data_IF_853180364353
#
_entry.id   IF_853180364353
#
_cell.length_a   1.000
_cell.length_b   1.000
_cell.length_c   1.000
_cell.angle_alpha   90.00
_cell.angle_beta   90.00
_cell.angle_gamma   90.00
#
_symmetry.space_group_name_H-M   'P 1'
#
loop_
_entity.id
_entity.type
_entity.pdbx_description
1 polymer ?
#
# COMPACT_ATOMS: atom_id res chain seq x y z
N UNK A 1 35.30 -12.21 -16.20
CA UNK A 1 35.91 -12.71 -14.87
C UNK A 1 35.47 -12.27 -13.65
N UNK A 2 35.70 -10.94 -13.65
CA UNK A 2 34.76 -9.88 -12.81
C UNK A 2 33.78 -10.05 -12.15
N UNK A 3 32.62 -10.52 -12.61
CA UNK A 3 31.78 -10.53 -12.02
C UNK A 3 31.68 -11.82 -11.13
N UNK A 4 32.45 -12.90 -11.07
CA UNK A 4 32.87 -14.00 -10.89
C UNK A 4 33.24 -13.70 -9.21
N UNK A 5 33.92 -13.16 -9.26
CA UNK A 5 35.02 -12.21 -7.75
C UNK A 5 33.75 -11.73 -7.57
N UNK A 6 33.11 -10.97 -7.47
CA UNK A 6 31.90 -10.13 -6.86
C UNK A 6 31.37 -11.36 -6.22
N UNK A 7 30.92 -12.26 -6.94
CA UNK A 7 29.76 -13.01 -6.37
C UNK A 7 30.53 -14.07 -5.04
N UNK A 8 31.51 -13.82 -5.34
CA UNK A 8 32.60 -15.08 -4.81
C UNK A 8 32.58 -13.88 -3.39
N UNK A 9 33.26 -12.80 -3.27
CA UNK A 9 33.05 -11.75 -2.27
C UNK A 9 31.49 -11.44 -1.42
N UNK A 10 30.93 -11.59 -2.31
CA UNK A 10 29.53 -11.52 -1.79
C UNK A 10 28.56 -12.92 -1.21
N UNK A 11 29.27 -14.05 -1.10
CA UNK A 11 28.90 -15.64 -1.04
C UNK A 11 29.83 -15.49 0.59
N UNK A 12 31.60 -15.08 0.11
CA UNK A 12 32.58 -15.14 1.64
C UNK A 12 31.73 -14.20 2.67
N UNK A 13 30.78 -12.76 2.30
CA UNK A 13 30.39 -12.42 3.31
C UNK A 13 28.90 -12.97 3.62
N UNK A 14 28.27 -13.12 2.87
CA UNK A 14 27.54 -14.01 3.36
C UNK A 14 27.27 -15.03 4.63
N UNK A 15 28.30 -15.94 4.17
CA UNK A 15 28.65 -17.33 4.99
C UNK A 15 29.35 -16.55 6.10
N UNK A 16 29.92 -15.57 6.15
CA UNK A 16 31.16 -15.51 7.40
C UNK A 16 29.87 -13.98 8.36
N UNK A 17 28.86 -14.01 7.84
CA UNK A 17 27.51 -13.18 8.45
C UNK A 17 26.72 -14.89 9.22
N UNK A 18 26.69 -15.43 8.86
CA UNK A 18 25.54 -16.58 9.44
C UNK A 18 27.03 -17.65 9.79
N UNK A 19 28.02 -17.77 9.93
CA UNK A 19 28.89 -18.56 10.64
C UNK A 19 29.21 -17.73 12.55
N UNK A 20 29.29 -16.24 12.15
CA UNK A 20 29.21 -15.50 13.44
C UNK A 20 27.85 -15.33 14.10
N UNK A 21 26.60 -15.65 13.63
CA UNK A 21 25.26 -16.18 14.21
C UNK A 21 25.43 -17.21 14.88
N UNK A 22 26.17 -18.80 13.84
CA UNK A 22 26.17 -20.15 14.32
C UNK A 22 27.30 -20.34 15.77
N UNK A 23 28.67 -19.12 15.95
CA UNK A 23 28.98 -19.40 17.08
C UNK A 23 28.53 -18.41 18.40
N UNK A 24 27.78 -17.56 17.90
CA UNK A 24 27.06 -16.93 18.99
C UNK A 24 26.16 -18.20 19.54
N UNK A 25 25.55 -19.17 19.51
CA UNK A 25 24.65 -20.51 20.01
C UNK A 25 25.48 -21.47 21.02
N UNK A 26 26.53 -21.31 21.06
CA UNK A 26 27.30 -22.37 21.88
C UNK A 26 28.80 -21.19 22.52
N UNK A 27 28.36 -20.81 23.41
CA UNK A 27 29.11 -20.63 24.47
C UNK A 27 28.26 -19.70 25.62
N UNK A 28 27.66 -20.30 27.03
CA UNK A 28 27.86 -20.08 28.18
C UNK A 28 27.32 -20.92 29.20
N UNK A 29 27.98 -21.87 29.98
CA UNK A 29 26.89 -22.93 31.09
C UNK A 29 27.72 -21.76 32.02
N UNK A 30 26.46 -21.46 32.88
CA UNK A 30 27.01 -20.70 33.89
C UNK A 30 26.56 -19.84 34.68
N UNK A 31 25.86 -20.44 35.80
CA UNK A 31 25.09 -19.38 37.07
C UNK A 31 25.02 -18.82 37.33
N UNK A 32 23.85 -17.59 37.38
CA UNK A 32 23.74 -16.42 37.88
C UNK A 32 22.82 -15.77 37.57
N UNK A 33 21.43 -16.03 38.30
CA UNK A 33 20.21 -15.05 38.50
C UNK A 33 20.31 -13.57 37.25
N UNK A 34 19.60 -13.19 36.10
CA UNK A 34 19.07 -12.83 35.64
C UNK A 34 18.08 -13.17 34.71
N UNK A 35 16.94 -12.48 34.85
CA UNK A 35 15.56 -13.11 33.77
C UNK A 35 16.42 -12.60 32.36
N UNK A 36 16.08 -13.56 31.68
CA UNK A 36 16.31 -13.23 30.17
C UNK A 36 15.67 -11.77 29.24
N UNK A 37 16.17 -11.18 28.82
CA UNK A 37 15.58 -10.27 28.09
C UNK A 37 15.05 -10.50 26.68
N UNK A 38 13.81 -10.95 26.83
CA UNK A 38 13.32 -11.69 25.89
C UNK A 38 13.37 -11.67 24.44
N UNK A 39 14.66 -12.27 23.83
CA UNK A 39 15.21 -11.82 22.52
C UNK A 39 13.96 -11.23 21.79
N UNK A 40 14.24 -10.34 20.97
CA UNK A 40 12.68 -10.18 19.82
C UNK A 40 12.76 -11.41 19.03
N UNK A 41 11.94 -11.43 18.31
CA UNK A 41 11.82 -13.19 17.39
C UNK A 41 12.21 -12.33 15.97
N UNK A 42 13.28 -13.31 15.23
CA UNK A 42 14.06 -13.48 14.14
C UNK A 42 13.34 -12.57 12.94
N UNK A 43 11.95 -12.37 12.96
CA UNK A 43 11.27 -11.81 11.64
C UNK A 43 11.54 -10.32 11.89
N UNK A 44 11.06 -10.26 13.72
CA UNK A 44 11.07 -8.49 13.36
C UNK A 44 11.98 -8.60 13.47
N UNK A 45 13.40 -8.81 14.10
CA UNK A 45 15.09 -8.11 13.43
C UNK A 45 15.33 -8.06 12.50
N UNK A 46 14.70 -8.65 11.41
CA UNK A 46 14.49 -8.73 9.51
C UNK A 46 13.88 -7.74 9.39
N UNK A 47 12.48 -7.48 9.99
CA UNK A 47 11.87 -6.04 9.65
C UNK A 47 13.07 -4.84 10.32
N UNK A 48 13.58 -5.10 11.28
CA UNK A 48 14.33 -3.91 11.97
C UNK A 48 15.42 -3.34 11.23
N UNK A 49 16.03 -4.55 10.27
CA UNK A 49 16.87 -4.07 9.00
C UNK A 49 15.90 -3.30 7.66
N UNK A 50 15.33 -3.91 7.22
CA UNK A 50 14.58 -3.34 6.61
C UNK A 50 13.93 -1.76 6.90
N UNK A 51 13.95 -1.71 8.39
CA UNK A 51 13.63 -0.07 8.82
C UNK A 51 14.84 1.04 9.00
N UNK A 52 16.06 0.00 9.13
CA UNK A 52 17.36 0.37 9.23
C UNK A 52 18.19 0.72 7.68
N UNK A 53 17.45 0.32 6.97
CA UNK A 53 18.19 0.10 5.79
C UNK A 53 16.99 0.96 4.36
N UNK A 54 16.47 0.14 3.75
CA UNK A 54 15.34 0.99 2.71
C UNK A 54 14.67 2.11 3.03
N UNK A 55 14.51 2.16 4.26
CA UNK A 55 13.30 2.56 5.20
C UNK A 55 14.01 4.10 5.26
N UNK A 56 15.65 4.03 5.75
CA UNK A 56 16.12 5.23 6.46
C UNK A 56 16.59 5.68 5.15
N UNK A 57 17.04 5.01 4.17
CA UNK A 57 17.55 5.90 3.02
C UNK A 57 16.15 7.05 2.28
N UNK A 58 14.91 5.96 2.09
CA UNK A 58 13.85 7.28 1.65
C UNK A 58 13.75 7.82 2.47
N UNK A 59 13.94 8.42 4.36
CA UNK A 59 13.51 9.47 4.91
C UNK A 59 14.55 10.07 4.70
N UNK A 60 15.71 10.02 4.62
CA UNK A 60 16.90 10.77 4.29
C UNK A 60 16.75 11.45 3.13
N UNK A 61 16.85 11.18 1.69
CA UNK A 61 16.00 11.11 0.56
C UNK A 61 14.80 12.67 0.66
N UNK A 62 13.87 12.14 1.24
CA UNK A 62 12.37 12.63 1.26
C UNK A 62 12.71 14.09 2.08
N UNK A 63 13.87 13.86 2.92
CA UNK A 63 14.00 15.28 4.07
C UNK A 63 14.85 15.96 2.71
N UNK A 64 16.03 14.85 2.14
CA UNK A 64 16.46 16.08 1.13
C UNK A 64 15.87 16.55 0.15
N UNK A 65 14.71 16.29 -0.12
CA UNK A 65 14.08 16.97 -1.06
C UNK A 65 12.81 18.07 -0.47
N UNK A 66 12.19 17.62 0.55
CA UNK A 66 11.85 18.45 1.58
C UNK A 66 10.41 19.04 1.62
N UNK A 67 9.87 19.93 1.73
CA UNK A 67 8.60 20.18 1.57
C UNK A 67 7.48 19.12 1.60
N UNK A 68 6.40 19.05 0.97
CA UNK A 68 5.52 17.83 1.24
C UNK A 68 5.54 16.19 1.55
N UNK A 69 7.23 16.02 0.62
CA UNK A 69 7.83 14.52 0.21
C UNK A 69 8.16 14.43 1.61
N UNK A 70 8.71 15.58 2.54
CA UNK A 70 9.51 15.20 3.67
C UNK A 70 8.53 15.06 4.75
N UNK A 71 7.14 15.49 4.69
CA UNK A 71 5.82 15.60 5.83
C UNK A 71 5.00 13.93 5.09
N UNK A 72 5.63 14.05 4.12
CA UNK A 72 4.39 12.75 3.60
C UNK A 72 5.20 11.01 3.95
N UNK A 73 6.71 11.32 4.08
CA UNK A 73 7.60 10.31 4.22
C UNK A 73 7.58 9.69 5.96
N UNK A 74 7.44 11.28 6.69
CA UNK A 74 7.18 10.90 8.22
C UNK A 74 5.88 9.79 8.68
N UNK A 75 5.08 10.37 8.09
CA UNK A 75 3.59 9.20 8.02
C UNK A 75 3.68 8.37 7.62
N UNK A 76 4.68 7.87 6.66
CA UNK A 76 4.81 6.50 6.15
C UNK A 76 5.94 5.74 6.95
N UNK A 77 7.06 6.20 7.55
CA UNK A 77 7.84 6.12 8.80
C UNK A 77 6.68 6.18 10.08
N UNK A 78 5.67 6.49 10.35
CA UNK A 78 4.74 6.18 11.41
C UNK A 78 4.35 4.59 11.14
N UNK A 79 3.48 4.90 9.74
CA UNK A 79 2.57 3.17 9.74
C UNK A 79 3.29 2.06 9.56
N UNK A 80 5.38 2.02 9.60
CA UNK A 80 6.11 1.41 9.45
C UNK A 80 6.18 0.82 11.15
N UNK A 81 6.29 2.04 11.83
CA UNK A 81 6.76 1.63 13.33
C UNK A 81 5.51 0.76 13.76
N UNK A 82 4.09 1.34 13.51
CA UNK A 82 3.08 1.06 14.36
C UNK A 82 3.12 -0.72 13.53
N UNK A 83 3.26 -1.29 12.00
CA UNK A 83 3.37 -2.71 11.30
C UNK A 83 4.25 -3.29 12.51
N UNK A 84 5.34 -2.07 12.60
CA UNK A 84 6.70 -3.43 13.68
C UNK A 84 5.82 -3.27 14.82
N UNK A 85 5.31 -2.65 15.81
CA UNK A 85 4.87 -2.90 16.71
C UNK A 85 3.11 -4.18 16.97
N UNK A 86 3.16 -4.28 16.14
CA UNK A 86 2.16 -5.24 15.47
C UNK A 86 2.60 -6.55 15.59
N UNK A 87 4.12 -6.39 14.47
CA UNK A 87 5.10 -8.03 14.68
C UNK A 87 5.74 -8.27 16.04
N UNK A 88 5.65 -6.92 16.63
CA UNK A 88 6.34 -7.61 18.20
C UNK A 88 5.21 -8.76 18.93
N UNK A 89 3.77 -7.94 18.74
CA UNK A 89 2.75 -8.02 19.71
C UNK A 89 2.48 -9.66 18.97
N UNK A 90 2.19 -10.15 17.53
CA UNK A 90 2.25 -11.13 16.74
C UNK A 90 3.05 -12.41 17.23
N UNK A 91 4.47 -12.36 17.64
CA UNK A 91 5.54 -13.22 17.96
C UNK A 91 5.08 -13.52 19.75
N UNK A 92 4.26 -12.73 20.27
CA UNK A 92 4.41 -13.22 21.62
C UNK A 92 2.87 -13.46 22.13
N UNK A 93 1.77 -13.18 21.07
CA UNK A 93 0.43 -13.17 21.57
C UNK A 93 -0.36 -14.22 20.51
N UNK A 94 -1.27 -15.43 20.74
CA UNK A 94 -2.00 -15.63 19.92
C UNK A 94 -2.92 -14.78 19.53
N UNK A 95 -3.15 -14.88 18.11
CA UNK A 95 -4.65 -14.44 17.20
C UNK A 95 -5.76 -14.34 17.77
N UNK A 96 -6.42 -12.87 17.90
CA UNK A 96 -6.97 -12.67 18.47
C UNK A 96 -8.22 -12.98 17.57
N UNK A 97 -9.63 -13.39 18.33
CA UNK A 97 -10.89 -13.85 17.23
C UNK A 97 -11.91 -12.86 17.24
N UNK A 98 -12.66 -12.74 16.31
CA UNK A 98 -13.20 -12.14 15.40
C UNK A 98 -12.98 -10.42 15.83
N UNK A 99 -13.95 -9.59 16.35
CA UNK A 99 -13.73 -8.10 15.84
C UNK A 99 -12.65 -7.82 16.67
N UNK A 100 -11.99 -8.50 18.21
CA UNK A 100 -10.54 -8.05 18.61
C UNK A 100 -9.36 -7.74 17.76
N UNK A 101 -9.47 -8.37 16.27
CA UNK A 101 -8.68 -8.14 15.09
C UNK A 101 -8.36 -6.45 14.91
N UNK A 102 -9.69 -6.35 14.73
CA UNK A 102 -9.90 -5.00 13.91
C UNK A 102 -9.70 -4.19 14.86
N UNK A 103 -9.72 -3.45 16.29
CA UNK A 103 -9.05 -3.45 17.04
C UNK A 103 -7.18 -3.00 17.62
N UNK A 104 -7.06 -4.29 17.20
CA UNK A 104 -6.00 -4.21 16.91
C UNK A 104 -4.81 -3.67 15.90
N UNK A 105 -6.00 -3.97 14.50
CA UNK A 105 -5.48 -3.13 13.63
C UNK A 105 -5.74 -1.30 13.06
N UNK A 106 -6.89 -1.16 14.29
CA UNK A 106 -6.94 0.27 14.14
C UNK A 106 -6.30 1.19 13.89
N UNK A 107 -4.82 0.98 14.57
CA UNK A 107 -3.78 2.27 14.86
C UNK A 107 -3.06 2.49 12.74
N UNK A 108 -2.97 1.27 12.77
CA UNK A 108 -2.29 1.07 11.34
C UNK A 108 -3.71 1.61 10.40
N UNK A 109 -4.76 0.91 10.33
CA UNK A 109 -5.39 1.58 9.64
C UNK A 109 -6.57 3.19 9.55
N UNK A 110 -5.58 3.89 10.67
CA UNK A 110 -5.91 5.45 10.61
C UNK A 110 -4.66 6.32 10.45
N UNK A 111 -3.91 5.22 10.27
CA UNK A 111 -2.28 6.11 9.65
C UNK A 111 -2.44 5.53 8.19
N UNK A 112 -2.60 4.42 7.74
CA UNK A 112 -2.93 4.50 6.18
C UNK A 112 -4.13 5.68 5.84
N UNK A 113 -4.87 5.86 6.52
CA UNK A 113 -5.66 6.42 5.93
C UNK A 113 -5.52 8.11 6.24
N UNK A 114 -4.52 8.61 6.90
CA UNK A 114 -3.88 10.05 7.52
C UNK A 114 -2.88 10.05 5.86
N UNK A 115 -2.12 9.10 5.55
CA UNK A 115 -1.29 9.17 4.11
C UNK A 115 -2.14 9.21 2.98
N UNK A 116 -3.40 8.84 3.09
CA UNK A 116 -4.01 8.31 1.88
C UNK A 116 -4.68 10.02 1.79
N UNK A 117 -5.45 10.45 2.70
CA UNK A 117 -5.69 12.29 2.73
C UNK A 117 -4.93 13.18 2.75
N UNK A 118 -3.35 12.93 2.85
CA UNK A 118 -2.69 13.99 2.77
C UNK A 118 -2.41 14.61 1.24
N UNK A 119 -2.64 14.68 0.30
CA UNK A 119 -2.18 14.57 -0.91
C UNK A 119 -3.61 15.44 -1.13
N UNK A 120 -4.95 15.37 -0.94
CA UNK A 120 -6.28 15.74 -0.91
C UNK A 120 -5.76 17.11 -0.33
N UNK A 121 -5.05 17.37 0.73
CA UNK A 121 -4.59 18.68 1.70
C UNK A 121 -4.07 19.99 0.57
N UNK A 122 -3.26 18.43 -0.25
CA UNK A 122 -2.25 19.23 -1.02
C UNK A 122 -1.85 19.34 -2.62
N UNK A 123 -3.63 19.68 -3.12
CA UNK A 123 -3.49 19.47 -4.31
C UNK A 123 -2.67 20.04 -5.48
N UNK A 124 -2.46 21.73 -4.52
CA UNK A 124 -1.40 22.18 -5.44
C UNK A 124 -0.23 22.36 -5.36
N UNK A 125 0.44 21.08 -4.79
CA UNK A 125 1.65 20.52 -4.78
C UNK A 125 2.65 20.21 -6.03
N UNK A 126 3.71 20.88 -6.27
CA UNK A 126 4.50 20.70 -7.38
C UNK A 126 4.82 19.36 -7.63
N UNK A 127 4.54 18.66 -6.43
CA UNK A 127 5.65 17.35 -6.38
C UNK A 127 4.50 16.28 -5.92
N UNK A 128 3.65 16.38 -6.51
CA UNK A 128 1.95 15.38 -6.64
C UNK A 128 2.27 14.31 -6.94
N UNK A 129 3.35 13.84 -8.06
CA UNK A 129 3.09 12.86 -8.47
C UNK A 129 4.04 12.39 -7.48
N UNK A 130 5.24 12.34 -6.77
CA UNK A 130 5.42 12.03 -5.39
C UNK A 130 4.59 11.49 -3.97
N UNK A 131 3.19 12.31 -3.78
CA UNK A 131 2.23 11.97 -3.10
C UNK A 131 1.20 10.75 -3.71
N UNK A 132 1.32 11.02 -4.88
CA UNK A 132 0.32 10.08 -5.07
C UNK A 132 0.83 8.81 -5.62
N UNK A 133 2.07 8.44 -5.53
CA UNK A 133 3.30 7.55 -5.59
C UNK A 133 2.58 6.78 -4.46
N UNK A 134 2.97 7.69 -3.45
CA UNK A 134 2.87 7.55 -1.72
C UNK A 134 1.35 6.48 -1.31
N UNK A 135 0.14 7.78 -1.58
CA UNK A 135 -0.95 7.48 -1.12
C UNK A 135 -1.25 6.34 -1.87
N UNK A 136 -1.16 5.63 -3.01
CA UNK A 136 -1.86 4.72 -3.93
C UNK A 136 -1.28 3.28 -3.66
N UNK A 137 -0.43 3.39 -2.71
CA UNK A 137 0.47 2.04 -2.92
C UNK A 137 0.23 2.03 -1.16
N UNK A 138 0.26 2.75 -0.21
CA UNK A 138 0.50 2.58 1.10
C UNK A 138 -0.45 1.61 1.72
N UNK A 139 -1.93 1.37 1.31
CA UNK A 139 -2.17 0.22 1.67
C UNK A 139 -1.68 -1.12 1.91
N UNK A 140 -0.52 -1.14 0.82
CA UNK A 140 0.54 -2.33 1.17
C UNK A 140 0.74 -2.66 2.76
N UNK A 141 0.79 -1.90 3.81
CA UNK A 141 1.10 -2.18 4.96
C UNK A 141 -0.69 -2.57 6.06
N UNK A 142 -1.13 -2.53 4.93
CA UNK A 142 -2.79 -3.68 5.08
C UNK A 142 -2.16 -5.01 5.21
N UNK A 143 -1.07 -5.53 4.40
CA UNK A 143 -0.55 -6.93 4.43
C UNK A 143 -0.81 -8.07 5.57
N UNK A 144 -0.67 -7.38 6.54
CA UNK A 144 -0.94 -7.99 7.91
C UNK A 144 -2.19 -8.68 8.25
N UNK A 145 -3.62 -8.09 7.76
CA UNK A 145 -4.70 -8.70 7.48
C UNK A 145 -4.92 -9.55 6.50
N UNK A 146 -4.04 -9.67 5.40
CA UNK A 146 -4.40 -10.50 3.98
C UNK A 146 -4.31 -11.74 4.52
N UNK A 147 -4.64 -12.34 3.98
CA UNK A 147 -4.54 -14.12 4.15
C UNK A 147 -5.61 -14.35 2.74
N UNK A 148 -4.86 -15.82 2.13
CA UNK A 148 -3.71 -16.67 2.24
C UNK A 148 -2.34 -15.71 1.44
N UNK A 149 -2.64 -14.60 0.61
CA UNK A 149 -1.67 -14.38 -0.29
C UNK A 149 -1.29 -12.85 -0.03
N UNK A 150 -0.64 -12.91 1.01
CA UNK A 150 0.14 -11.13 1.01
C UNK A 150 0.88 -10.64 0.43
N UNK A 151 1.82 -11.67 0.14
CA UNK A 151 2.39 -11.02 -0.86
C UNK A 151 2.45 -10.71 -2.40
N UNK A 152 1.55 -11.25 -3.19
CA UNK A 152 0.70 -10.82 -4.13
C UNK A 152 -0.07 -9.45 -4.35
N UNK A 153 -0.25 -9.34 -2.93
CA UNK A 153 -1.16 -7.95 -2.32
C UNK A 153 -0.29 -7.05 -2.38
N UNK A 154 1.10 -7.12 -1.69
CA UNK A 154 1.78 -5.82 -1.42
C UNK A 154 2.89 -5.99 -3.11
N UNK A 155 2.60 -6.73 -4.06
CA UNK A 155 3.19 -6.22 -5.11
C UNK A 155 1.99 -5.32 -6.13
N UNK A 156 1.05 -5.55 -5.98
CA UNK A 156 0.47 -4.68 -6.69
C UNK A 156 -0.28 -3.47 -6.36
N UNK A 157 0.11 -3.20 -4.84
CA UNK A 157 0.20 -1.99 -4.33
C UNK A 157 1.12 -1.51 -4.55
N UNK A 158 2.76 -2.04 -4.85
CA UNK A 158 4.24 -1.71 -5.47
C UNK A 158 3.94 -0.97 -6.61
N UNK A 159 3.45 -2.31 -8.05
CA UNK A 159 2.61 -1.87 -9.06
C UNK A 159 1.65 -0.34 -9.48
N UNK A 160 1.01 -0.01 -8.81
CA UNK A 160 0.44 1.37 -8.21
C UNK A 160 1.38 2.22 -8.23
N UNK A 161 1.88 2.38 -7.25
CA UNK A 161 3.35 3.21 -6.90
C UNK A 161 4.29 3.23 -7.86
N UNK A 162 4.81 2.26 -9.01
CA UNK A 162 5.16 2.62 -10.13
C UNK A 162 4.99 3.25 -11.23
N UNK A 163 3.46 3.06 -11.53
CA UNK A 163 2.34 4.08 -12.42
C UNK A 163 2.62 6.03 -12.14
N UNK A 164 3.19 6.05 -11.15
CA UNK A 164 3.39 7.49 -10.19
C UNK A 164 5.04 7.68 -10.54
N UNK A 165 5.64 6.71 -10.10
CA UNK A 165 7.18 6.64 -9.53
C UNK A 165 8.05 7.08 -11.01
N UNK A 166 6.91 6.12 -12.24
CA UNK A 166 7.20 6.89 -13.82
C UNK A 166 7.48 7.81 -14.16
N UNK A 167 6.48 8.87 -14.03
CA UNK A 167 6.10 9.99 -13.83
C UNK A 167 7.29 11.22 -13.61
N UNK A 168 7.51 10.77 -11.92
CA UNK A 168 8.90 11.57 -11.17
C UNK A 168 10.17 11.31 -12.05
N UNK A 169 10.48 9.83 -12.26
CA UNK A 169 11.15 9.81 -13.85
C UNK A 169 11.22 10.39 -14.71
N UNK A 170 10.59 10.48 -15.64
CA UNK A 170 10.10 11.20 -16.58
C UNK A 170 10.88 12.99 -16.47
N UNK A 171 9.87 13.57 -15.29
CA UNK A 171 10.71 14.54 -15.11
C UNK A 171 11.50 15.26 -14.51
N UNK A 172 12.38 14.25 -13.88
CA UNK A 172 13.24 14.69 -12.85
C UNK A 172 14.66 13.68 -13.53
N UNK A 173 14.42 12.68 -13.91
CA UNK A 173 15.83 12.14 -14.80
C UNK A 173 17.32 12.64 -14.88
N UNK A 174 17.05 13.70 -15.83
CA UNK A 174 17.90 14.42 -16.27
C UNK A 174 18.17 16.09 -15.75
N UNK A 175 17.13 16.48 -14.93
CA UNK A 175 17.15 17.12 -13.67
C UNK A 175 17.66 17.42 -12.48
N UNK A 176 17.31 16.62 -11.62
CA UNK A 176 17.88 16.40 -10.45
C UNK A 176 17.88 15.19 -9.83
N UNK A 177 19.12 13.88 -9.86
CA UNK A 177 19.26 12.78 -9.62
C UNK A 177 18.54 12.36 -8.24
N UNK A 178 18.48 13.06 -7.32
CA UNK A 178 17.92 13.30 -5.72
C UNK A 178 16.00 12.47 -5.60
N UNK A 179 15.16 12.72 -6.82
CA UNK A 179 14.11 12.48 -7.25
C UNK A 179 14.86 10.70 -8.19
N UNK A 180 15.63 11.21 -8.62
CA UNK A 180 15.48 9.55 -9.04
C UNK A 180 16.06 8.38 -8.05
N UNK A 181 16.90 9.08 -7.18
CA UNK A 181 17.05 8.21 -5.72
C UNK A 181 15.95 7.75 -4.96
N UNK A 182 15.15 9.29 -4.80
CA UNK A 182 14.17 8.84 -3.94
C UNK A 182 13.15 7.78 -4.63
N UNK A 183 12.93 7.79 -6.06
CA UNK A 183 12.13 6.41 -6.64
C UNK A 183 12.70 5.00 -6.13
N UNK A 184 13.74 4.99 -6.50
CA UNK A 184 14.37 3.99 -5.89
C UNK A 184 14.40 3.55 -4.60
N UNK A 185 15.02 4.10 -3.85
CA UNK A 185 14.65 3.85 -1.97
C UNK A 185 13.24 3.57 -1.88
N UNK A 186 12.44 4.58 -2.60
CA UNK A 186 10.57 4.42 -2.23
C UNK A 186 9.87 2.68 -2.36
N UNK A 187 10.42 2.41 -4.01
CA UNK A 187 10.08 1.09 -4.39
C UNK A 187 10.85 -0.18 -3.98
N UNK A 188 12.47 -0.02 -3.25
CA UNK A 188 12.65 -0.47 -2.74
C UNK A 188 12.06 -1.37 -1.22
N UNK A 189 11.08 -0.37 -0.92
CA UNK A 189 10.92 -0.59 0.95
C UNK A 189 9.54 -1.64 -0.29
N UNK A 190 8.97 -1.83 -0.60
CA UNK A 190 7.73 -2.58 -0.89
C UNK A 190 8.69 -4.20 -1.78
N UNK A 191 9.65 -3.86 -2.42
CA UNK A 191 10.23 -5.05 -2.71
C UNK A 191 10.70 -5.87 -1.82
N UNK A 192 11.55 -5.12 -0.25
CA UNK A 192 12.11 -6.14 0.57
C UNK A 192 10.98 -6.52 1.40
N UNK A 193 9.84 -5.77 1.44
CA UNK A 193 8.28 -5.98 2.53
C UNK A 193 8.01 -7.35 1.73
N UNK A 194 7.96 -7.80 0.06
CA UNK A 194 7.41 -8.94 -0.23
C UNK A 194 8.44 -9.84 -0.08
N UNK A 195 9.91 -9.70 -0.10
CA UNK A 195 11.18 -10.76 0.28
C UNK A 195 10.57 -11.10 1.66
N UNK A 196 10.18 -10.16 2.41
CA UNK A 196 10.05 -10.54 4.02
C UNK A 196 9.05 -11.18 4.39
N UNK A 197 7.83 -11.03 3.47
CA UNK A 197 6.63 -11.58 3.86
C UNK A 197 6.97 -13.06 3.20
N UNK A 198 7.50 -13.23 1.78
CA UNK A 198 7.78 -14.80 1.45
C UNK A 198 8.80 -15.62 2.57
N UNK A 199 9.48 -14.66 2.83
CA UNK A 199 10.43 -15.62 4.02
C UNK A 199 9.27 -15.69 5.44
N UNK A 200 9.01 -15.14 6.12
CA UNK A 200 8.21 -15.18 7.29
C UNK A 200 6.55 -15.56 7.45
N UNK A 201 5.89 -15.08 6.33
CA UNK A 201 4.71 -14.39 6.54
C UNK A 201 3.63 -14.96 5.09
N UNK A 202 4.21 -16.46 4.66
CA UNK A 202 3.87 -16.72 2.95
C UNK A 202 2.20 -16.69 2.84
N UNK A 203 2.07 -17.13 3.93
CA UNK A 203 0.40 -17.18 4.02
C UNK A 203 -0.38 -16.68 4.94
N UNK A 204 -0.17 -14.92 5.11
CA UNK A 204 -0.46 -14.47 6.05
C UNK A 204 0.50 -14.44 7.59
N UNK A 205 0.40 -13.18 8.09
CA UNK A 205 0.39 -12.97 9.50
C UNK A 205 0.77 -14.20 10.40
N UNK A 206 1.96 -14.45 10.61
CA UNK A 206 2.45 -15.16 11.79
C UNK A 206 2.09 -15.48 13.42
N UNK A 207 1.18 -15.66 14.02
CA UNK A 207 0.96 -15.42 15.05
C UNK A 207 1.81 -16.94 16.15
N UNK A 208 2.04 -16.47 17.07
CA UNK A 208 2.43 -17.48 18.24
C UNK A 208 1.55 -18.38 18.51
N UNK A 209 2.26 -19.57 18.86
CA UNK A 209 1.22 -20.65 19.00
C UNK A 209 1.06 -20.34 20.73
N UNK A 210 1.88 -19.70 21.57
CA UNK A 210 2.00 -19.89 22.76
C UNK A 210 1.95 -18.22 23.51
N UNK A 211 1.69 -18.05 25.10
CA UNK A 211 1.34 -16.78 25.05
C UNK A 211 -0.12 -16.68 25.36
N UNK A 212 -0.48 -15.28 26.15
CA UNK A 212 -1.50 -14.48 25.99
C UNK A 212 -2.24 -13.74 24.37
N UNK A 213 -3.62 -14.26 24.68
CA UNK A 213 -4.14 -13.66 23.18
C UNK A 213 -4.32 -12.23 23.17
N UNK A 214 -3.70 -11.87 22.04
CA UNK A 214 -3.27 -10.37 21.65
C UNK A 214 -4.30 -9.19 22.15
N UNK A 215 -3.98 -8.10 22.73
CA UNK A 215 -4.91 -7.12 23.01
C UNK A 215 -4.29 -5.76 22.55
N UNK A 216 -4.79 -4.77 22.13
CA UNK A 216 -4.63 -3.57 21.85
C UNK A 216 -2.88 -3.19 21.66
N UNK A 217 -2.78 -2.40 20.28
CA UNK A 217 -1.35 -1.67 20.37
C UNK A 217 -1.46 -0.38 21.43
N UNK A 218 -0.86 -0.35 22.87
CA UNK A 218 -0.67 0.80 23.50
C UNK A 218 0.62 1.02 23.59
N UNK A 219 1.40 2.17 22.96
CA UNK A 219 2.41 2.62 23.00
C UNK A 219 3.48 2.90 22.00
N UNK A 220 3.39 4.75 21.29
CA UNK A 220 4.72 5.37 20.95
C UNK A 220 4.19 6.62 21.39
N UNK A 221 5.43 7.56 22.44
CA UNK A 221 5.13 8.75 23.09
C UNK A 221 4.63 9.57 22.27
N UNK A 222 3.43 10.28 22.87
CA UNK A 222 2.97 11.38 22.01
C UNK A 222 3.69 12.43 22.48
N UNK A 223 3.89 13.62 21.49
CA UNK A 223 4.27 14.71 22.15
C UNK A 223 3.40 15.51 22.16
N UNK A 224 3.86 16.65 23.19
CA UNK A 224 3.16 17.06 24.32
C UNK A 224 1.82 17.68 24.16
N UNK A 225 0.60 17.83 24.50
CA UNK A 225 -0.64 17.92 24.35
C UNK A 225 -0.66 19.34 24.78
N UNK A 226 -1.25 20.08 24.06
CA UNK A 226 -1.55 21.45 24.93
C UNK A 226 -3.02 21.66 23.93
N UNK A 227 -4.56 21.43 25.03
CA UNK A 227 -5.44 22.27 24.41
C UNK A 227 -6.73 21.39 24.83
N UNK A 228 -7.33 21.26 26.19
CA UNK A 228 -8.77 20.80 26.38
C UNK A 228 -9.90 21.44 25.58
N UNK A 229 -11.07 21.15 24.64
CA UNK A 229 -12.04 21.53 24.22
C UNK A 229 -13.12 20.52 23.61
N UNK A 230 -14.51 20.28 23.91
CA UNK A 230 -15.38 19.31 24.34
C UNK A 230 -15.62 18.47 23.50
N UNK A 231 -16.39 17.35 23.37
CA UNK A 231 -17.21 15.84 22.98
C UNK A 231 -18.13 16.63 22.11
N UNK A 232 -18.29 15.95 20.70
CA UNK A 232 -18.51 15.77 19.57
C UNK A 232 -19.03 15.08 19.51
N UNK A 233 -20.10 13.65 19.39
CA UNK A 233 -20.55 12.69 19.48
C UNK A 233 -20.42 12.39 18.13
N UNK A 234 -19.66 11.15 17.64
CA UNK A 234 -19.22 10.93 16.21
C UNK A 234 -19.60 9.54 16.03
N UNK A 235 -20.27 9.13 15.40
CA UNK A 235 -21.01 7.62 15.44
C UNK A 235 -20.93 7.24 14.06
N UNK A 236 -19.48 7.29 13.08
CA UNK A 236 -19.06 6.85 11.70
C UNK A 236 -17.88 6.89 11.55
N UNK A 237 -17.18 6.95 12.23
CA UNK A 237 -15.17 7.28 12.09
C UNK A 237 -15.26 5.21 12.27
N UNK A 238 -15.16 4.85 13.38
CA UNK A 238 -15.02 3.15 13.77
C UNK A 238 -15.46 2.33 12.90
N UNK A 239 -16.24 2.54 11.71
CA UNK A 239 -17.26 1.78 10.92
C UNK A 239 -16.46 1.86 9.55
N UNK A 240 -15.71 2.97 9.27
CA UNK A 240 -15.14 2.98 8.30
C UNK A 240 -13.20 2.33 8.59
N UNK A 241 -12.55 1.80 9.81
CA UNK A 241 -11.78 1.73 10.10
C UNK A 241 -11.80 -0.19 9.79
N UNK A 242 -13.10 -0.32 10.52
CA UNK A 242 -13.03 -1.79 10.82
C UNK A 242 -13.66 -1.85 8.90
N UNK A 243 -14.25 -1.53 8.45
CA UNK A 243 -14.25 -1.48 6.30
C UNK A 243 -13.08 -1.29 6.25
N UNK A 244 -11.76 -0.98 5.70
CA UNK A 244 -10.48 -0.79 5.40
C UNK A 244 -10.20 -2.41 5.51
N UNK A 245 -10.06 -3.10 6.57
CA UNK A 245 -9.11 -4.31 7.10
C UNK A 245 -10.65 -5.27 6.40
N UNK A 246 -11.83 -5.41 6.64
CA UNK A 246 -12.46 -6.30 6.01
C UNK A 246 -12.95 -6.13 4.71
N UNK A 247 -12.51 -5.08 3.87
CA UNK A 247 -12.91 -4.73 2.32
C UNK A 247 -11.36 -6.00 1.81
N UNK A 248 -10.07 -5.35 2.41
CA UNK A 248 -8.55 -5.92 2.26
C UNK A 248 -8.74 -7.31 2.64
N UNK A 249 -9.04 -7.91 3.57
CA UNK A 249 -9.52 -9.59 4.35
C UNK A 249 -11.24 -10.33 3.08
N UNK A 250 -11.58 -9.15 2.06
CA UNK A 250 -12.59 -9.95 1.71
C UNK A 250 -11.59 -10.24 0.10
N UNK A 251 -10.71 -9.78 -0.08
CA UNK A 251 -9.92 -10.41 -1.07
C UNK A 251 -10.42 -9.94 -2.49
N UNK A 252 -9.79 -11.36 -3.54
CA UNK A 252 -10.38 -10.92 -4.81
C UNK A 252 -12.29 -11.19 -5.16
N UNK A 253 -12.93 -11.09 -4.25
CA UNK A 253 -14.26 -11.76 -3.79
C UNK A 253 -14.87 -10.44 -3.84
N UNK A 254 -14.23 -9.16 -3.99
CA UNK A 254 -15.52 -8.00 -4.31
C UNK A 254 -16.17 -8.19 -5.62
N UNK A 255 -15.85 -9.28 -6.50
CA UNK A 255 -16.65 -9.12 -7.69
C UNK A 255 -18.45 -9.82 -7.18
N UNK A 256 -18.01 -11.05 -5.86
CA UNK A 256 -19.29 -11.65 -5.86
C UNK A 256 -20.38 -10.83 -4.96
N UNK A 257 -20.28 -9.35 -4.97
CA UNK A 257 -21.28 -8.41 -3.96
C UNK A 257 -21.66 -7.45 -4.81
N UNK A 258 -21.20 -7.58 -6.38
CA UNK A 258 -21.99 -6.89 -7.49
C UNK A 258 -23.12 -7.82 -7.74
N UNK A 259 -24.50 -7.48 -7.71
CA UNK A 259 -25.50 -8.26 -8.09
C UNK A 259 -25.20 -7.95 -9.84
N UNK A 260 -25.20 -9.45 -9.85
CA UNK A 260 -25.40 -9.79 -11.83
C UNK A 260 -26.79 -9.29 -12.21
N UNK A 261 -26.85 -8.25 -12.77
CA UNK A 261 -27.85 -7.90 -13.29
C UNK A 261 -28.26 -8.80 -15.19
N UNK A 262 -28.62 -10.06 -14.64
CA UNK A 262 -29.34 -10.68 -15.88
C UNK A 262 -30.59 -9.78 -16.13
N UNK A 263 -30.61 -8.70 -16.93
CA UNK A 263 -31.86 -8.11 -17.46
C UNK A 263 -31.70 -6.62 -17.92
N UNK A 264 -32.47 -5.69 -17.87
CA UNK A 264 -32.66 -4.62 -18.36
C UNK A 264 -32.84 -3.64 -16.99
N UNK A 265 -31.40 -3.16 -16.71
CA UNK A 265 -31.36 -1.91 -16.07
C UNK A 265 -32.27 -0.87 -15.79
N UNK A 266 -33.37 -0.50 -14.76
CA UNK A 266 -34.15 0.42 -15.42
C UNK A 266 -33.39 2.15 -15.22
N UNK A 267 -33.55 2.65 -16.27
CA UNK A 267 -33.27 3.79 -16.03
C UNK A 267 -33.23 5.13 -14.66
N UNK A 268 -32.02 5.40 -14.15
CA UNK A 268 -31.91 5.98 -13.32
C UNK A 268 -32.31 7.37 -13.77
N UNK A 269 -33.13 7.96 -13.18
CA UNK A 269 -33.26 9.64 -13.49
C UNK A 269 -33.17 10.50 -12.44
N UNK A 270 -31.82 11.23 -12.80
CA UNK A 270 -31.23 12.36 -11.63
C UNK A 270 -31.79 13.28 -11.80
N UNK A 271 -32.71 14.20 -11.01
CA UNK A 271 -33.07 14.98 -11.15
C UNK A 271 -33.23 16.38 -9.85
N UNK A 272 -32.70 17.41 -10.15
CA UNK A 272 -32.32 18.26 -9.06
C UNK A 272 -31.34 17.54 -7.62
N UNK A 273 -29.89 17.74 -8.02
CA UNK A 273 -29.10 17.14 -7.09
C UNK A 273 -28.00 18.43 -7.26
N UNK A 274 -27.56 19.35 -5.94
CA UNK A 274 -26.57 20.05 -5.88
C UNK A 274 -24.87 19.40 -5.97
N UNK A 275 -24.90 18.30 -6.70
CA UNK A 275 -23.40 17.39 -6.42
C UNK A 275 -23.70 16.03 -6.79
N UNK A 276 -23.82 15.50 -8.01
CA UNK A 276 -23.81 13.96 -7.87
C UNK A 276 -22.73 13.66 -9.13
N UNK A 277 -21.53 12.84 -7.96
CA UNK A 277 -20.20 12.13 -8.65
C UNK A 277 -20.58 10.43 -8.97
N UNK A 278 -20.61 9.96 -10.03
CA UNK A 278 -20.67 8.81 -10.30
C UNK A 278 -19.27 8.62 -10.88
N UNK A 279 -18.46 8.54 -9.60
CA UNK A 279 -17.44 7.61 -10.19
C UNK A 279 -17.26 6.46 -10.53
N UNK A 280 -17.16 6.57 -11.66
CA UNK A 280 -17.04 4.80 -12.29
C UNK A 280 -15.02 4.75 -11.58
N UNK A 281 -14.89 3.58 -11.22
CA UNK A 281 -13.42 3.31 -11.16
C UNK A 281 -13.06 3.70 -11.70
N UNK A 282 -11.36 4.55 -12.17
CA UNK A 282 -10.10 4.97 -12.70
C UNK A 282 -9.85 3.77 -13.58
N UNK A 283 -10.56 3.31 -14.24
CA UNK A 283 -10.38 2.48 -15.59
C UNK A 283 -10.00 3.21 -16.85
N UNK A 284 -8.60 2.90 -17.13
CA UNK A 284 -8.16 3.71 -18.24
C UNK A 284 -8.67 3.11 -19.67
N UNK A 285 -9.72 2.32 -19.63
CA UNK A 285 -10.90 1.91 -20.46
C UNK A 285 -12.05 1.02 -20.48
N UNK A 286 -12.91 0.85 -20.52
CA UNK A 286 -14.18 0.25 -20.34
C UNK A 286 -14.94 -0.35 -21.49
N UNK A 287 -15.15 -1.74 -21.38
CA UNK A 287 -15.72 -2.46 -23.25
C UNK A 287 -16.91 -3.12 -22.20
N UNK A 288 -18.11 -2.75 -23.30
CA UNK A 288 -19.33 -3.39 -23.15
C UNK A 288 -19.40 -4.62 -23.82
N UNK A 289 -19.40 -5.86 -23.31
CA UNK A 289 -19.42 -7.06 -23.61
C UNK A 289 -21.07 -7.48 -23.73
N UNK A 290 -21.55 -7.60 -25.44
CA UNK A 290 -22.83 -7.87 -25.71
C UNK A 290 -22.90 -9.58 -26.41
N UNK A 291 -23.73 -10.05 -25.75
CA UNK A 291 -23.46 -11.59 -26.26
C UNK A 291 -24.21 -11.68 -27.60
N UNK A 292 -23.62 -12.48 -28.14
CA UNK A 292 -24.34 -13.36 -29.59
C UNK A 292 -25.12 -14.78 -29.36
N UNK A 293 -25.13 -15.12 -30.33
CA UNK A 293 -26.36 -16.36 -30.43
C UNK A 293 -25.33 -17.02 -30.25
N UNK A 294 -23.62 -17.28 -30.31
CA UNK A 294 -23.07 -18.44 -30.46
C UNK A 294 -22.29 -18.75 -29.16
N UNK A 295 -23.16 -18.09 -27.96
CA UNK A 295 -21.88 -18.00 -26.74
C UNK A 295 -20.57 -17.48 -27.19
N UNK A 296 -20.10 -16.72 -27.86
CA UNK A 296 -19.48 -15.31 -28.05
C UNK A 296 -20.08 -14.20 -27.62
N UNK A 297 -18.93 -13.00 -27.12
CA UNK A 297 -19.33 -11.68 -27.10
C UNK A 297 -18.64 -11.00 -27.68
N UNK A 298 -19.30 -10.10 -28.55
CA UNK A 298 -18.74 -8.76 -29.11
C UNK A 298 -18.44 -7.74 -27.93
N UNK A 299 -17.27 -6.84 -28.06
CA UNK A 299 -16.60 -6.26 -27.06
C UNK A 299 -17.25 -4.42 -27.57
N UNK A 300 -17.79 -3.66 -27.41
CA UNK A 300 -17.94 -2.15 -27.68
C UNK A 300 -17.25 -0.88 -26.34
N UNK A 301 -16.30 -0.54 -26.79
CA UNK A 301 -15.66 0.44 -26.18
C UNK A 301 -17.16 1.29 -25.92
N UNK A 302 -16.46 1.74 -24.04
CA UNK A 302 -17.22 3.24 -23.69
C UNK A 302 -16.90 4.47 -24.14
N UNK A 303 -17.25 4.95 -24.45
CA UNK A 303 -16.74 6.20 -24.59
C UNK A 303 -16.24 7.59 -23.38
N UNK A 304 -15.25 7.90 -22.63
CA UNK A 304 -14.61 8.63 -21.62
C UNK A 304 -15.23 9.56 -21.63
N UNK A 305 -15.28 10.57 -23.03
CA UNK A 305 -16.12 11.87 -22.98
C UNK A 305 -16.82 12.23 -23.91
N UNK A 306 -17.77 12.73 -24.29
CA UNK A 306 -18.66 13.13 -24.85
C UNK A 306 -18.47 14.88 -25.29
N UNK A 307 -17.90 14.60 -26.88
CA UNK A 307 -17.84 16.08 -27.12
C UNK A 307 -19.08 16.97 -27.81
N UNK A 308 -19.89 17.68 -27.26
CA UNK A 308 -20.89 18.45 -27.83
C UNK A 308 -20.81 19.49 -28.45
N UNK A 309 -20.91 20.08 -29.66
CA UNK A 309 -20.52 21.15 -30.91
C UNK A 309 -21.65 21.33 -31.53
N UNK A 310 -22.33 22.61 -31.28
CA UNK A 310 -23.10 23.36 -32.27
C UNK A 310 -22.79 23.57 -33.83
N UNK A 311 -23.47 23.01 -34.83
CA UNK A 311 -22.82 22.71 -35.72
C UNK A 311 -23.45 23.81 -36.77
N UNK A 312 -24.01 24.96 -35.86
CA UNK A 312 -24.81 26.37 -36.85
C UNK A 312 -26.15 25.93 -37.03
N UNK A 313 -26.55 25.10 -36.54
CA UNK A 313 -28.19 24.09 -36.45
C UNK A 313 -28.82 23.79 -35.74
N UNK A 314 -28.25 22.61 -35.17
CA UNK A 314 -28.21 21.85 -33.99
C UNK A 314 -27.11 21.32 -33.37
N UNK A 315 -27.31 21.27 -31.53
CA UNK A 315 -25.84 20.47 -30.69
C UNK A 315 -26.36 19.15 -31.33
N UNK A 316 -24.71 19.03 -31.57
CA UNK A 316 -24.14 17.18 -32.65
C UNK A 316 -23.80 17.02 -31.44
N UNK A 317 -23.67 15.60 -30.59
CA UNK A 317 -22.85 15.00 -29.64
C UNK A 317 -22.11 13.80 -30.33
N UNK A 318 -20.87 13.93 -29.85
CA UNK A 318 -19.89 13.08 -30.60
C UNK A 318 -18.93 12.10 -29.55
N UNK A 319 -18.81 11.12 -29.54
CA UNK A 319 -17.99 10.31 -28.47
C UNK A 319 -16.25 10.68 -29.26
N UNK A 320 -16.09 11.12 -27.46
CA UNK A 320 -14.45 11.49 -27.74
C UNK A 320 -13.79 10.94 -27.48
N UNK A 321 -12.55 9.88 -28.39
CA UNK A 321 -11.58 9.03 -27.91
C UNK A 321 -10.25 9.87 -27.95
N UNK A 322 -9.58 9.37 -26.76
CA UNK A 322 -8.45 9.99 -26.54
C UNK A 322 -7.04 9.55 -27.69
N UNK A 323 -7.23 8.81 -28.16
CA UNK A 323 -6.51 8.15 -28.91
C UNK A 323 -6.29 8.63 -30.45
N UNK A 324 -5.12 9.32 -30.77
CA UNK A 324 -5.06 9.49 -32.27
C UNK A 324 -4.96 8.39 -32.67
N UNK A 325 -5.84 7.94 -34.20
CA UNK A 325 -5.47 6.85 -34.93
C UNK A 325 -4.53 6.80 -35.62
N UNK A 326 -3.60 5.94 -34.68
CA UNK A 326 -2.38 5.15 -35.68
C UNK A 326 -3.11 4.14 -36.62
N UNK A 327 -3.29 5.65 -37.64
CA UNK A 327 -3.43 4.48 -39.41
C UNK A 327 -2.30 3.77 -39.68
N UNK A 328 -2.33 2.33 -39.22
CA UNK A 328 -1.75 1.50 -39.79
C UNK A 328 -2.04 1.89 -41.11
N UNK A 329 -1.52 2.31 -42.20
CA UNK A 329 -1.56 1.78 -43.23
C UNK A 329 -0.38 1.01 -44.19
N UNK A 330 -1.12 -0.17 -44.12
CA UNK A 330 -0.09 -1.45 -44.94
C UNK A 330 0.27 -0.53 -45.99
N UNK A 331 1.67 -0.67 -46.53
CA UNK A 331 2.15 -0.57 -47.77
C UNK A 331 3.01 -1.01 -47.62
#
# INVERSE_FOLDING_TARGET
>A
MADMQNLVERLERAVGRLEAVSQSSDMHCGHGDSAPKAGTAPYVQVFDSLLAGPVAEYLKISKEIGGDVEKHAEMVHTGLKLERALLVTASQCQQPAGNKLSDLLAPISEQIQEVITFPEKNQGSKLFNHLSAVSESIQALGCVAVAPKPGPYVKEMNDAAMFYTNRVLKEYKDVDKKHVDWVKAYLSIWTELQAYIKQFHTTGLAWSKMGPVAKELSGLPSGPSAGSVPTRSGSDESASHSALFAQINQGESITHALKHVMGKVPPISINKTDGCHIVSAKSSEMNVLIPTEGCDFNEFPVPEQFKTLWNGQKLVTTKHSYLPSLKYTSG
#
